data_IF_850244650404
#
_entry.id   IF_850244650404
#
_cell.length_a   1.000
_cell.length_b   1.000
_cell.length_c   1.000
_cell.angle_alpha   90.00
_cell.angle_beta   90.00
_cell.angle_gamma   90.00
#
_symmetry.space_group_name_H-M   'P 1'
#
loop_
_entity.id
_entity.type
_entity.pdbx_description
1 polymer ?
#
# COMPACT_ATOMS: atom_id res chain seq x y z
N UNK A 1 -38.20 -0.83 -42.35
CA UNK A 1 -37.88 0.09 -43.06
C UNK A 1 -36.29 0.54 -43.44
N UNK A 2 -35.81 1.01 -44.32
CA UNK A 2 -34.50 1.60 -44.49
C UNK A 2 -34.26 2.96 -44.08
N UNK A 3 -33.15 2.53 -43.81
CA UNK A 3 -32.53 4.97 -43.05
C UNK A 3 -32.39 5.39 -44.36
N UNK A 4 -32.55 7.05 -44.39
CA UNK A 4 -33.01 7.59 -45.21
C UNK A 4 -31.28 8.08 -45.48
N UNK A 5 -31.39 8.89 -46.38
CA UNK A 5 -29.81 9.00 -47.00
C UNK A 5 -29.37 9.90 -45.72
N UNK A 6 -30.22 11.17 -45.34
CA UNK A 6 -30.12 12.25 -44.29
C UNK A 6 -29.90 11.57 -42.81
N UNK A 7 -30.93 10.37 -42.59
CA UNK A 7 -30.43 9.41 -41.22
C UNK A 7 -29.46 9.21 -41.00
N UNK A 8 -28.46 8.40 -42.44
CA UNK A 8 -27.31 7.99 -42.49
C UNK A 8 -26.21 9.22 -42.18
N UNK A 9 -26.49 10.05 -43.01
CA UNK A 9 -25.45 11.32 -42.66
C UNK A 9 -25.33 11.58 -41.35
N UNK A 10 -26.64 11.93 -40.31
CA UNK A 10 -26.63 12.51 -39.43
C UNK A 10 -25.74 11.22 -38.14
N UNK A 11 -26.07 9.72 -38.43
CA UNK A 11 -25.50 8.78 -37.71
C UNK A 11 -23.73 8.60 -38.07
N UNK A 12 -23.61 9.02 -38.86
CA UNK A 12 -22.15 8.74 -39.35
C UNK A 12 -21.50 10.52 -38.48
N UNK A 13 -22.04 11.52 -38.44
CA UNK A 13 -21.66 12.38 -38.18
C UNK A 13 -21.90 12.15 -36.86
N UNK A 14 -22.70 11.92 -35.73
CA UNK A 14 -22.86 11.24 -34.58
C UNK A 14 -21.70 10.60 -33.76
N UNK A 15 -21.46 9.29 -34.77
CA UNK A 15 -20.55 8.69 -34.57
C UNK A 15 -18.85 9.21 -34.49
N UNK A 16 -18.70 10.04 -35.54
CA UNK A 16 -17.44 10.85 -35.73
C UNK A 16 -17.26 11.51 -34.48
N UNK A 17 -18.06 12.36 -33.95
CA UNK A 17 -18.70 13.11 -32.98
C UNK A 17 -18.02 12.11 -31.48
N UNK A 18 -19.09 11.44 -31.76
CA UNK A 18 -18.60 10.34 -30.59
C UNK A 18 -17.29 10.09 -29.79
N UNK A 19 -16.63 9.48 -31.44
CA UNK A 19 -15.07 8.94 -31.70
C UNK A 19 -14.24 9.82 -31.28
N UNK A 20 -14.02 11.31 -31.57
CA UNK A 20 -13.79 12.27 -31.05
C UNK A 20 -13.52 12.80 -29.91
N UNK A 21 -14.60 12.85 -29.17
CA UNK A 21 -14.80 13.17 -27.98
C UNK A 21 -14.41 11.80 -26.87
N UNK A 22 -14.51 10.39 -27.18
CA UNK A 22 -13.96 9.55 -26.65
C UNK A 22 -12.56 9.45 -26.72
N UNK A 23 -12.03 9.88 -28.03
CA UNK A 23 -10.54 10.47 -28.14
C UNK A 23 -9.49 11.31 -27.40
N UNK A 24 -10.46 12.49 -27.14
CA UNK A 24 -10.27 13.50 -26.39
C UNK A 24 -10.12 13.33 -25.11
N UNK A 25 -11.14 12.30 -24.61
CA UNK A 25 -11.31 12.74 -23.27
C UNK A 25 -9.81 11.16 -23.06
N UNK A 26 -9.83 10.21 -23.79
CA UNK A 26 -8.40 9.35 -23.61
C UNK A 26 -7.43 9.74 -22.97
N UNK A 27 -6.97 11.24 -24.20
CA UNK A 27 -6.40 12.31 -23.91
C UNK A 27 -5.89 13.04 -22.57
N UNK A 28 -6.95 13.18 -22.16
CA UNK A 28 -7.20 14.34 -21.41
C UNK A 28 -7.04 13.73 -19.85
N UNK A 29 -7.73 12.03 -19.83
CA UNK A 29 -7.80 11.72 -18.77
C UNK A 29 -6.11 11.57 -17.60
N UNK A 30 -5.09 10.76 -18.10
CA UNK A 30 -4.04 10.76 -17.55
C UNK A 30 -3.53 12.44 -17.10
N UNK A 31 -4.19 13.67 -17.16
CA UNK A 31 -3.17 14.91 -16.68
C UNK A 31 -4.48 15.30 -15.46
N UNK A 32 -6.30 15.17 -15.53
CA UNK A 32 -6.88 15.30 -14.81
C UNK A 32 -6.69 14.29 -13.79
N UNK A 33 -6.27 12.93 -14.02
CA UNK A 33 -5.92 12.35 -12.73
C UNK A 33 -4.98 12.48 -11.65
N UNK A 34 -3.69 13.37 -13.05
CA UNK A 34 -2.84 13.64 -11.55
C UNK A 34 -3.12 15.09 -11.01
N UNK A 35 -3.94 15.53 -11.62
CA UNK A 35 -3.97 16.97 -10.91
C UNK A 35 -5.18 16.72 -9.72
N UNK A 36 -6.38 15.93 -9.83
CA UNK A 36 -7.49 15.80 -9.00
C UNK A 36 -6.98 15.28 -8.08
N UNK A 37 -7.43 15.70 -6.77
CA UNK A 37 -7.58 15.00 -5.35
C UNK A 37 -7.79 13.27 -5.53
N UNK A 38 -7.05 11.99 -4.73
CA UNK A 38 -7.22 11.18 -5.07
C UNK A 38 -6.69 10.14 -4.01
N UNK A 39 -7.21 9.31 -3.52
CA UNK A 39 -7.13 8.49 -2.77
C UNK A 39 -5.68 8.10 -2.70
N UNK A 40 -4.97 7.73 -3.98
CA UNK A 40 -3.68 6.94 -4.60
C UNK A 40 -2.62 8.34 -4.84
N UNK A 41 -3.10 9.87 -3.99
CA UNK A 41 -2.30 10.75 -4.31
C UNK A 41 -0.97 10.05 -3.62
N UNK A 42 -0.39 9.19 -2.38
CA UNK A 42 0.15 8.79 -1.63
C UNK A 42 1.77 7.54 -2.89
N UNK A 43 0.79 6.91 -3.79
CA UNK A 43 1.63 6.06 -4.84
C UNK A 43 2.63 7.37 -5.90
N UNK A 44 1.89 8.80 -5.56
CA UNK A 44 2.57 9.67 -6.69
C UNK A 44 3.83 9.95 -5.54
N UNK A 45 3.45 10.12 -4.53
CA UNK A 45 4.66 10.64 -3.47
C UNK A 45 5.67 10.01 -3.19
N UNK A 46 5.67 8.44 -3.11
CA UNK A 46 6.22 7.44 -3.22
C UNK A 46 7.17 7.70 -4.22
N UNK A 47 6.59 7.19 -5.66
CA UNK A 47 7.32 7.05 -6.47
C UNK A 47 8.33 8.31 -7.30
N UNK A 48 7.40 9.62 -6.87
CA UNK A 48 8.45 11.18 -7.17
C UNK A 48 9.67 11.00 -5.94
N UNK A 49 8.84 10.65 -5.23
CA UNK A 49 10.44 10.45 -3.90
C UNK A 49 11.30 9.25 -4.17
N UNK A 50 11.14 8.34 -4.50
CA UNK A 50 11.96 7.49 -5.16
C UNK A 50 12.74 7.75 -6.62
N UNK A 51 12.15 8.19 -7.21
CA UNK A 51 12.82 8.95 -8.44
C UNK A 51 13.50 10.57 -8.41
N UNK A 52 13.52 11.01 -7.16
CA UNK A 52 14.35 11.78 -6.76
C UNK A 52 15.97 11.57 -6.44
N UNK A 53 16.88 11.67 -7.20
CA UNK A 53 18.41 11.89 -6.97
C UNK A 53 18.56 11.89 -5.62
N UNK A 54 18.13 13.38 -4.69
CA UNK A 54 18.43 14.02 -3.69
C UNK A 54 17.86 13.23 -2.80
N UNK A 55 16.94 12.52 -3.08
CA UNK A 55 16.27 11.51 -1.53
C UNK A 55 17.51 10.94 -1.02
N UNK A 56 18.06 10.32 0.12
CA UNK A 56 18.35 9.54 0.66
C UNK A 56 17.63 9.08 1.98
N UNK A 57 17.40 8.20 1.97
CA UNK A 57 16.61 7.49 3.46
C UNK A 57 17.95 5.95 3.56
N UNK A 58 18.03 6.51 4.48
CA UNK A 58 18.86 5.21 5.50
C UNK A 58 17.73 4.19 5.91
N UNK A 59 15.93 4.22 5.62
CA UNK A 59 15.74 3.38 6.14
C UNK A 59 14.49 3.78 5.40
N UNK A 60 13.75 2.60 5.21
CA UNK A 60 12.60 2.75 4.55
C UNK A 60 11.66 1.59 4.88
N UNK A 61 9.88 2.23 5.20
CA UNK A 61 9.13 1.35 5.81
C UNK A 61 8.07 0.83 4.81
N UNK A 62 8.13 -0.23 4.46
CA UNK A 62 6.68 -0.49 3.14
C UNK A 62 5.55 -1.11 3.78
N UNK A 63 4.16 -1.69 3.11
CA UNK A 63 3.32 -1.98 3.08
C UNK A 63 1.84 -0.91 3.16
N UNK A 64 1.11 -1.27 3.99
CA UNK A 64 -0.41 -0.64 3.70
C UNK A 64 -0.74 0.66 4.52
N UNK A 65 -2.06 0.49 4.37
CA UNK A 65 -2.63 1.84 5.22
C UNK A 65 -2.38 1.33 7.12
N UNK A 66 -2.02 -0.02 7.34
CA UNK A 66 -1.60 -0.05 8.70
C UNK A 66 -0.49 0.21 8.87
N UNK A 67 0.47 -0.33 8.53
CA UNK A 67 1.86 0.52 8.14
C UNK A 67 2.08 1.84 8.17
N UNK A 68 1.12 2.79 7.61
CA UNK A 68 0.78 3.83 7.55
C UNK A 68 0.85 5.13 9.35
N UNK A 69 -0.62 4.08 9.62
CA UNK A 69 -0.96 4.36 10.97
C UNK A 69 0.04 3.76 11.97
N UNK A 70 0.20 2.58 11.75
CA UNK A 70 1.54 1.76 12.35
C UNK A 70 2.95 1.84 13.03
N UNK A 71 3.49 1.98 12.24
CA UNK A 71 5.00 2.37 12.21
C UNK A 71 5.00 4.23 12.06
N UNK A 72 5.77 4.65 13.15
CA UNK A 72 5.97 5.61 13.24
C UNK A 72 7.82 6.28 13.17
N UNK A 73 7.68 7.12 11.95
CA UNK A 73 9.19 7.09 11.04
C UNK A 73 9.92 7.99 11.72
N UNK A 74 9.16 9.16 12.86
CA UNK A 74 10.09 10.10 13.51
C UNK A 74 10.52 9.43 14.66
N UNK A 75 9.81 8.72 15.01
CA UNK A 75 10.42 7.47 16.53
C UNK A 75 11.49 6.72 16.19
N UNK A 76 11.46 6.09 15.22
CA UNK A 76 12.31 5.45 14.56
C UNK A 76 13.64 6.46 14.27
N UNK A 77 13.86 7.39 13.99
CA UNK A 77 14.69 8.72 13.65
C UNK A 77 15.14 9.16 15.08
N UNK A 78 14.05 9.24 16.12
CA UNK A 78 14.79 9.85 17.02
C UNK A 78 15.57 9.02 17.63
N UNK A 79 14.88 7.33 17.61
CA UNK A 79 15.69 6.81 18.82
C UNK A 79 16.89 5.72 18.39
N UNK A 80 17.01 5.62 17.41
CA UNK A 80 17.95 5.07 16.68
C UNK A 80 19.20 5.02 16.25
N UNK A 81 20.36 4.87 16.81
CA UNK A 81 21.62 5.22 16.90
C UNK A 81 22.03 5.80 15.36
N UNK A 82 22.67 6.77 15.53
CA UNK A 82 23.21 7.87 14.18
C UNK A 82 21.85 8.38 13.36
N UNK A 83 21.01 8.50 14.31
CA UNK A 83 19.78 9.30 13.90
C UNK A 83 19.47 9.20 12.35
N UNK A 84 19.01 7.75 12.14
CA UNK A 84 18.70 7.39 10.52
C UNK A 84 17.83 8.47 9.75
N UNK A 85 17.74 8.85 8.64
CA UNK A 85 16.34 9.27 8.11
C UNK A 85 15.99 8.05 7.67
N UNK A 86 14.44 8.06 7.95
CA UNK A 86 13.57 7.19 7.96
C UNK A 86 12.54 7.33 6.95
N UNK A 87 11.91 6.87 6.10
CA UNK A 87 10.70 7.00 4.89
C UNK A 87 10.19 6.03 5.47
N UNK A 88 8.82 6.23 5.60
CA UNK A 88 7.53 5.62 5.37
C UNK A 88 7.16 5.73 4.25
N UNK A 89 7.41 4.73 3.09
CA UNK A 89 6.56 4.64 1.60
C UNK A 89 5.33 3.69 1.66
N UNK A 90 4.90 3.42 2.63
CA UNK A 90 3.49 2.68 3.19
C UNK A 90 2.39 3.17 2.33
N UNK A 91 1.38 2.85 1.87
CA UNK A 91 0.17 3.37 1.19
C UNK A 91 -1.23 2.47 1.12
N UNK A 92 -2.27 2.98 0.96
CA UNK A 92 -3.54 2.44 0.84
C UNK A 92 -3.45 1.27 -0.20
N UNK A 93 -4.08 -0.04 0.46
CA UNK A 93 -3.82 -1.21 -0.57
C UNK A 93 -2.26 -1.48 -0.92
N UNK A 94 -1.17 -1.26 -0.24
CA UNK A 94 0.27 -1.68 -0.41
C UNK A 94 0.48 -3.00 -0.24
N UNK A 95 -0.24 -4.36 -0.69
CA UNK A 95 0.49 -5.67 -0.15
C UNK A 95 1.84 -5.68 0.02
N UNK A 96 2.41 -6.51 0.19
CA UNK A 96 3.66 -7.09 -0.04
C UNK A 96 4.44 -7.18 -1.27
N UNK A 97 3.43 -8.17 -2.11
CA UNK A 97 3.75 -7.64 -3.92
C UNK A 97 3.65 -6.40 -4.31
N UNK A 98 2.90 -4.88 -3.87
CA UNK A 98 3.09 -3.43 -4.21
C UNK A 98 4.27 -3.18 -3.89
N UNK A 99 4.46 -3.26 -2.71
CA UNK A 99 5.73 -3.37 -1.73
C UNK A 99 6.86 -3.30 -2.64
N UNK A 100 7.07 -4.56 -3.59
CA UNK A 100 8.34 -5.56 -4.06
C UNK A 100 8.11 -4.65 -5.45
N UNK A 101 7.14 -4.45 -6.30
CA UNK A 101 7.47 -3.10 -7.28
C UNK A 101 8.08 -1.36 -6.73
N UNK A 102 8.37 -1.84 -5.91
CA UNK A 102 9.50 -0.62 -5.71
C UNK A 102 11.32 -0.42 -5.02
N UNK A 103 11.32 -2.45 -4.99
CA UNK A 103 12.75 -2.86 -4.42
C UNK A 103 13.63 -2.50 -5.29
N UNK A 104 13.83 -2.17 -6.30
CA UNK A 104 14.45 -2.00 -7.55
C UNK A 104 15.00 -0.41 -7.80
N UNK A 105 14.14 0.40 -7.04
CA UNK A 105 14.14 2.11 -7.13
C UNK A 105 14.36 2.52 -5.72
N UNK A 106 14.91 1.37 -4.84
CA UNK A 106 15.29 1.98 -3.24
C UNK A 106 16.92 2.53 -3.55
N UNK A 107 17.15 3.32 -3.26
CA UNK A 107 18.50 4.22 -3.38
C UNK A 107 19.43 3.55 -2.63
N UNK A 108 20.94 3.92 -2.99
CA UNK A 108 21.94 3.21 -2.24
C UNK A 108 22.35 3.19 -0.85
N UNK A 109 21.61 4.32 -0.64
CA UNK A 109 21.48 4.89 1.01
C UNK A 109 21.06 3.84 1.73
N UNK A 110 19.90 3.41 0.83
CA UNK A 110 19.11 2.79 1.62
C UNK A 110 20.07 1.50 2.49
N UNK A 111 19.95 1.56 4.07
CA UNK A 111 20.59 0.25 4.77
C UNK A 111 19.57 -0.57 5.29
N UNK A 112 17.83 -0.12 5.35
CA UNK A 112 17.26 -1.06 5.99
C UNK A 112 16.00 -1.00 5.51
N UNK A 113 15.56 -1.94 5.32
CA UNK A 113 14.19 -2.22 4.78
C UNK A 113 12.86 -3.08 5.86
N UNK A 114 12.13 -2.63 6.25
CA UNK A 114 10.94 -2.80 7.37
C UNK A 114 9.73 -2.80 6.55
N UNK A 115 9.46 -4.17 6.48
CA UNK A 115 8.19 -4.63 5.64
C UNK A 115 7.62 -5.28 6.24
N UNK A 116 6.20 -3.96 6.79
CA UNK A 116 4.76 -4.49 6.94
C UNK A 116 4.05 -5.43 6.69
N UNK A 117 3.78 -6.80 6.90
CA UNK A 117 2.61 -7.99 6.44
C UNK A 117 1.62 -7.92 7.57
N UNK A 118 0.87 -8.47 6.69
CA UNK A 118 -0.74 -8.91 6.55
C UNK A 118 -0.48 -10.25 6.65
N UNK A 119 -0.58 -11.39 7.47
CA UNK A 119 -0.97 -12.46 7.33
C UNK A 119 -1.43 -13.34 6.50
N UNK A 120 -2.77 -12.70 6.80
CA UNK A 120 -4.10 -13.01 6.14
C UNK A 120 -4.08 -12.72 4.53
N UNK A 121 -2.94 -12.12 4.21
CA UNK A 121 -2.81 -11.84 2.98
C UNK A 121 -2.41 -12.79 1.82
N UNK A 122 -1.01 -13.61 2.68
CA UNK A 122 -0.49 -14.58 2.24
C UNK A 122 -1.08 -16.27 1.64
N UNK A 123 -2.44 -16.39 2.15
CA UNK A 123 -3.26 -17.29 1.43
C UNK A 123 -3.41 -17.15 -0.05
N UNK A 124 -3.93 -16.22 -0.75
CA UNK A 124 -4.65 -15.89 -1.73
C UNK A 124 -3.24 -15.98 -2.97
N UNK A 125 -3.79 -15.89 -4.30
CA UNK A 125 -2.49 -15.70 -5.64
C UNK A 125 -2.40 -14.31 -5.38
N UNK A 126 -1.21 -13.89 -5.91
CA UNK A 126 -0.64 -12.64 -6.25
C UNK A 126 -1.28 -12.06 -6.88
N UNK A 127 -1.76 -11.16 -6.80
CA UNK A 127 -2.77 -10.22 -7.44
C UNK A 127 -2.59 -8.39 -6.88
N UNK A 128 -2.97 -7.65 -8.06
CA UNK A 128 -3.04 -6.55 -8.20
C UNK A 128 -4.19 -5.53 -8.17
N UNK A 129 -4.60 -4.88 -7.35
CA UNK A 129 -6.35 -4.29 -7.61
C UNK A 129 -6.24 -3.08 -8.38
N UNK A 130 -6.75 -3.55 -9.09
CA UNK A 130 -7.75 -2.17 -10.21
C UNK A 130 -7.41 -0.92 -9.71
N UNK A 131 -7.31 -0.43 -9.05
CA UNK A 131 -7.44 0.95 -8.21
C UNK A 131 -5.43 1.76 -8.39
N UNK A 132 -4.75 0.31 -7.58
CA UNK A 132 -3.44 0.79 -7.50
C UNK A 132 -2.31 0.50 -8.98
N UNK A 133 -3.34 -0.52 -9.65
CA UNK A 133 -2.94 -0.77 -11.12
C UNK A 133 -2.68 0.47 -12.16
N UNK A 134 -4.13 1.14 -11.90
CA UNK A 134 -4.47 2.69 -12.55
C UNK A 134 -3.36 3.40 -12.06
N UNK A 135 -3.18 4.04 -10.59
CA UNK A 135 -2.21 4.96 -9.71
C UNK A 135 -1.11 4.59 -10.64
N UNK A 136 -0.41 3.80 -10.23
CA UNK A 136 1.07 3.18 -11.43
C UNK A 136 1.15 3.31 -12.44
N UNK A 137 0.54 3.21 -13.29
CA UNK A 137 0.33 3.23 -14.51
C UNK A 137 0.57 4.86 -14.78
N UNK A 138 -0.52 5.47 -14.47
CA UNK A 138 -0.64 7.24 -14.30
C UNK A 138 0.54 7.65 -13.84
N UNK A 139 1.51 7.24 -12.70
CA UNK A 139 2.39 7.84 -12.17
C UNK A 139 3.51 7.72 -13.28
N UNK A 140 3.27 6.73 -13.88
CA UNK A 140 4.44 6.60 -14.79
C UNK A 140 5.45 5.03 -14.26
N UNK A 141 4.99 4.59 -13.62
CA UNK A 141 5.93 3.18 -12.84
C UNK A 141 6.02 2.44 -14.08
N UNK A 142 7.18 1.63 -14.22
CA UNK A 142 7.54 0.64 -15.19
C UNK A 142 8.29 -0.37 -14.22
N UNK A 143 7.91 -1.26 -14.94
CA UNK A 143 8.55 -3.04 -14.04
C UNK A 143 9.45 -3.17 -15.23
N UNK A 144 10.75 -3.12 -14.15
CA UNK A 144 12.04 -3.51 -14.80
C UNK A 144 12.47 -5.02 -14.65
N UNK A 145 13.38 -5.21 -15.09
CA UNK A 145 13.87 -7.12 -15.35
C UNK A 145 13.87 -7.87 -13.96
N UNK A 146 14.27 -6.82 -12.86
CA UNK A 146 14.36 -7.93 -11.66
C UNK A 146 12.82 -7.83 -11.17
N UNK A 147 12.28 -6.96 -11.43
CA UNK A 147 10.65 -6.92 -10.36
C UNK A 147 9.71 -7.73 -11.51
N UNK A 148 10.03 -8.01 -12.25
CA UNK A 148 9.39 -9.07 -13.55
C UNK A 148 9.84 -10.93 -12.95
N UNK A 149 10.85 -10.96 -13.08
CA UNK A 149 11.48 -12.24 -12.46
C UNK A 149 11.11 -12.19 -11.05
N UNK A 150 10.35 -11.76 -9.87
CA UNK A 150 10.28 -11.71 -8.60
C UNK A 150 8.65 -11.85 -8.92
N UNK A 151 8.01 -11.05 -9.70
CA UNK A 151 6.50 -10.49 -9.93
C UNK A 151 5.71 -11.14 -11.05
N UNK A 152 6.47 -12.54 -11.35
CA UNK A 152 5.79 -12.86 -12.95
C UNK A 152 4.17 -12.58 -13.25
N UNK A 153 3.67 -12.60 -12.47
CA UNK A 153 1.95 -12.72 -11.88
C UNK A 153 1.29 -11.62 -12.57
N UNK A 154 2.34 -10.24 -12.04
CA UNK A 154 1.81 -9.01 -12.32
C UNK A 154 1.99 -8.57 -13.90
N UNK A 155 3.35 -9.05 -14.36
CA UNK A 155 3.59 -8.20 -15.79
C UNK A 155 2.83 -8.14 -16.54
N UNK A 156 1.40 -9.55 -16.96
CA UNK A 156 0.25 -9.09 -17.79
C UNK A 156 -0.20 -8.06 -17.33
N UNK A 157 -0.62 -7.55 -16.08
CA UNK A 157 -1.69 -6.76 -15.33
C UNK A 157 -0.91 -5.52 -15.66
N UNK A 158 0.02 -5.16 -15.42
CA UNK A 158 0.65 -4.07 -15.41
C UNK A 158 1.46 -3.98 -17.01
N UNK A 159 0.79 -4.05 -17.99
CA UNK A 159 1.41 -4.22 -19.50
C UNK A 159 0.04 -3.71 -20.45
N UNK A 160 -1.27 -3.62 -19.44
CA UNK A 160 -2.32 -3.56 -20.32
C UNK A 160 -2.05 -1.69 -20.86
N UNK A 161 -2.95 -2.12 -22.62
CA UNK A 161 -2.58 -0.84 -23.09
C UNK A 161 -2.96 0.58 -22.40
N UNK A 162 -2.63 2.02 -22.65
CA UNK A 162 -3.15 3.02 -22.13
C UNK A 162 -4.77 3.39 -22.24
N UNK A 163 -5.26 2.81 -23.39
CA UNK A 163 -6.83 2.60 -23.55
C UNK A 163 -7.58 2.03 -22.03
N UNK A 164 -6.90 0.84 -21.57
CA UNK A 164 -7.36 1.01 -20.84
C UNK A 164 -7.41 1.07 -19.28
N UNK A 165 -6.46 1.40 -19.10
CA UNK A 165 -5.96 2.25 -18.02
C UNK A 165 -6.76 3.71 -17.56
N UNK A 166 -6.77 4.70 -18.70
CA UNK A 166 -7.73 5.76 -18.93
C UNK A 166 -9.22 5.40 -19.11
N UNK A 167 -10.09 4.14 -19.40
CA UNK A 167 -11.48 3.81 -19.03
C UNK A 167 -11.53 3.58 -17.74
N UNK A 168 -10.79 2.40 -17.07
CA UNK A 168 -10.51 2.58 -15.59
C UNK A 168 -10.66 3.66 -14.62
N UNK A 169 -9.97 4.61 -15.24
CA UNK A 169 -9.39 5.68 -14.50
C UNK A 169 -10.43 6.55 -14.07
N UNK A 170 -11.56 6.45 -15.41
CA UNK A 170 -13.17 7.04 -15.20
C UNK A 170 -13.48 7.66 -14.42
N UNK A 171 -13.43 6.68 -13.07
CA UNK A 171 -14.19 6.23 -11.94
C UNK A 171 -13.44 7.17 -10.23
N UNK A 172 -11.87 6.73 -10.92
CA UNK A 172 -11.07 8.13 -9.91
C UNK A 172 -10.91 9.43 -10.48
N UNK A 173 -11.84 9.49 -11.32
CA UNK A 173 -11.93 11.07 -11.90
C UNK A 173 -13.15 12.32 -11.78
N UNK A 174 -14.37 10.54 -11.44
CA UNK A 174 -15.75 11.53 -11.02
C UNK A 174 -15.32 11.53 -9.39
N UNK A 175 -15.04 10.53 -8.36
CA UNK A 175 -14.59 11.02 -7.13
C UNK A 175 -13.52 12.21 -6.92
N UNK A 176 -12.74 11.84 -7.31
CA UNK A 176 -11.87 13.06 -7.33
C UNK A 176 -12.20 14.05 -7.72
N UNK A 177 -13.20 14.22 -8.81
CA UNK A 177 -13.51 16.06 -8.98
C UNK A 177 -15.01 15.79 -7.98
N UNK A 178 -15.79 15.09 -7.53
CA UNK A 178 -16.36 14.91 -6.23
C UNK A 178 -15.27 15.36 -4.97
N UNK A 179 -14.85 15.62 -4.72
CA UNK A 179 -13.56 15.31 -3.62
C UNK A 179 -12.90 16.99 -3.83
N UNK A 180 -12.82 17.30 -4.50
CA UNK A 180 -12.45 18.39 -5.06
C UNK A 180 -13.17 19.28 -4.72
N UNK A 181 -14.21 19.21 -5.49
CA UNK A 181 -15.92 20.32 -5.27
C UNK A 181 -16.33 20.24 -3.56
N UNK A 182 -15.73 18.91 -3.11
CA UNK A 182 -16.36 19.09 -1.75
C UNK A 182 -15.73 20.33 -0.80
N UNK A 183 -14.57 19.86 -0.66
CA UNK A 183 -12.87 20.38 -0.73
C UNK A 183 -13.50 22.06 -0.55
N UNK A 184 -13.74 22.45 -1.59
CA UNK A 184 -14.19 24.11 -1.94
C UNK A 184 -15.40 24.39 -1.17
N UNK A 185 -16.44 23.73 -0.51
CA UNK A 185 -17.64 24.14 -0.44
C UNK A 185 -17.85 23.67 0.95
N UNK A 186 -16.91 22.83 1.42
CA UNK A 186 -17.13 22.12 2.77
C UNK A 186 -16.07 22.27 4.03
N UNK A 187 -16.67 23.04 4.78
CA UNK A 187 -15.02 23.73 5.73
C UNK A 187 -14.12 22.56 6.35
N UNK A 188 -14.89 21.53 6.31
CA UNK A 188 -13.90 20.33 7.20
C UNK A 188 -12.77 19.67 6.79
N UNK A 189 -12.10 20.35 6.20
CA UNK A 189 -11.06 18.91 5.23
C UNK A 189 -10.05 18.43 6.14
N UNK A 190 -9.98 17.65 5.57
CA UNK A 190 -8.70 16.53 6.81
C UNK A 190 -7.35 17.03 6.23
N UNK A 191 -6.47 17.35 6.87
CA UNK A 191 -5.08 17.41 6.07
C UNK A 191 -4.63 16.65 5.84
N UNK A 192 -4.16 17.48 4.49
CA UNK A 192 -2.82 16.49 3.09
C UNK A 192 -1.76 15.52 4.01
N UNK A 193 -1.30 15.67 5.28
CA UNK A 193 -0.59 14.51 5.78
C UNK A 193 -0.44 13.32 5.07
N UNK A 194 -1.69 12.39 4.85
CA UNK A 194 -0.82 11.39 3.59
C UNK A 194 -0.64 11.63 2.38
N UNK A 195 -0.97 12.50 1.96
CA UNK A 195 -0.30 13.37 0.70
C UNK A 195 1.29 13.78 0.74
N UNK A 196 1.50 14.57 1.93
CA UNK A 196 2.34 15.02 2.20
C UNK A 196 3.61 14.59 2.88
N UNK A 197 3.08 13.79 4.02
CA UNK A 197 4.26 13.12 5.24
C UNK A 197 4.98 12.22 4.48
N UNK A 198 6.33 11.80 4.53
CA UNK A 198 7.07 10.82 4.39
C UNK A 198 7.47 10.11 5.77
N UNK A 199 6.91 10.61 6.75
CA UNK A 199 7.95 9.83 8.12
C UNK A 199 6.60 9.12 8.87
N UNK A 200 5.69 9.59 9.18
CA UNK A 200 4.18 9.40 9.74
C UNK A 200 2.79 9.75 8.90
N UNK A 201 2.58 8.94 8.18
CA UNK A 201 1.28 9.40 7.03
C UNK A 201 -0.09 8.91 7.74
N UNK A 202 -0.52 9.50 9.42
CA UNK A 202 -1.33 9.39 9.87
C UNK A 202 -2.45 9.95 9.84
N UNK A 203 -3.15 10.13 9.25
CA UNK A 203 -4.69 10.72 8.84
C UNK A 203 -5.46 10.97 9.63
N UNK A 204 -5.57 10.15 10.86
CA UNK A 204 -6.39 10.46 12.35
C UNK A 204 -6.01 11.24 13.31
N UNK A 205 -6.41 12.01 13.20
CA UNK A 205 -6.57 13.63 14.29
C UNK A 205 -7.76 13.13 14.88
N UNK A 206 -9.00 12.57 14.58
CA UNK A 206 -10.50 12.65 15.76
C UNK A 206 -10.10 11.64 16.25
N UNK A 207 -11.11 11.39 17.54
CA UNK A 207 -11.15 11.00 18.17
C UNK A 207 -12.35 9.85 17.31
N UNK A 208 -12.01 8.20 17.89
CA UNK A 208 -12.73 6.92 17.32
C UNK A 208 -14.58 7.24 17.20
N UNK A 209 -14.98 7.40 16.08
CA UNK A 209 -16.27 6.66 15.70
C UNK A 209 -16.87 5.56 16.46
N UNK A 210 -17.82 5.50 17.25
CA UNK A 210 -18.23 3.74 18.07
C UNK A 210 -18.67 3.15 17.32
N UNK A 211 -19.87 4.41 16.35
CA UNK A 211 -20.73 3.45 15.07
C UNK A 211 -19.93 3.12 13.85
N UNK A 212 -18.93 3.68 13.31
CA UNK A 212 -18.55 3.64 12.30
C UNK A 212 -16.81 2.55 13.04
N UNK A 213 -16.61 2.28 13.82
CA UNK A 213 -15.78 1.17 14.31
C UNK A 213 -16.37 -0.15 14.46
N UNK A 214 -17.82 0.00 15.28
CA UNK A 214 -18.61 -1.12 15.01
C UNK A 214 -19.13 -2.25 13.93
N UNK A 215 -19.47 -1.29 12.95
CA UNK A 215 -19.95 -1.82 11.76
C UNK A 215 -18.44 -1.98 10.90
N UNK A 216 -17.29 -1.67 11.47
CA UNK A 216 -16.39 -2.41 10.57
C UNK A 216 -15.52 -3.65 11.55
N UNK A 217 -15.61 -3.41 12.36
CA UNK A 217 -15.55 -4.57 13.38
C UNK A 217 -16.31 -6.04 12.57
N UNK A 218 -17.84 -5.91 12.68
CA UNK A 218 -18.71 -6.48 12.20
C UNK A 218 -18.03 -7.05 10.53
N UNK A 219 -17.90 -6.15 9.44
CA UNK A 219 -17.07 -6.84 8.25
C UNK A 219 -15.90 -7.45 8.28
N UNK A 220 -15.21 -7.17 9.42
CA UNK A 220 -13.79 -7.71 10.03
C UNK A 220 -14.28 -9.31 10.34
N UNK A 221 -15.58 -9.48 10.88
CA UNK A 221 -15.75 -10.74 11.45
C UNK A 221 -16.91 -11.73 10.69
N UNK A 222 -16.99 -11.15 9.03
CA UNK A 222 -18.07 -11.55 8.15
C UNK A 222 -17.24 -13.28 7.72
N UNK A 223 -15.45 -13.01 7.43
CA UNK A 223 -14.72 -14.11 7.02
C UNK A 223 -13.65 -14.54 7.93
N UNK A 224 -13.79 -16.04 8.18
CA UNK A 224 -12.52 -16.67 9.13
C UNK A 224 -11.44 -16.52 7.86
N UNK A 225 -10.36 -15.20 8.20
CA UNK A 225 -9.08 -15.26 7.49
C UNK A 225 -7.84 -16.40 7.64
N UNK A 226 -8.13 -16.90 8.79
CA UNK A 226 -7.10 -17.79 8.71
C UNK A 226 -7.53 -19.59 8.98
N UNK A 227 -8.60 -19.76 8.36
CA UNK A 227 -9.23 -20.85 7.94
C UNK A 227 -8.35 -21.54 6.85
N UNK A 228 -7.74 -22.88 7.37
CA UNK A 228 -7.29 -23.38 6.83
C UNK A 228 -5.95 -23.09 5.72
N UNK A 229 -5.15 -21.60 6.72
CA UNK A 229 -4.17 -20.90 6.24
C UNK A 229 -2.89 -21.45 5.67
N UNK A 230 -2.25 -21.36 4.93
CA UNK A 230 -1.56 -21.94 4.46
C UNK A 230 -0.74 -20.35 3.26
N UNK A 231 0.44 -20.52 3.43
CA UNK A 231 1.36 -19.42 2.47
C UNK A 231 1.45 -19.91 1.40
N UNK A 232 1.40 -19.54 0.44
CA UNK A 232 1.35 -20.17 -1.09
C UNK A 232 2.61 -20.12 -1.47
N UNK A 233 3.28 -20.52 -2.35
CA UNK A 233 4.58 -20.96 -2.89
C UNK A 233 4.97 -19.69 -3.44
N UNK A 234 4.22 -19.03 -4.38
CA UNK A 234 4.51 -17.55 -4.93
C UNK A 234 5.20 -16.82 -3.50
N UNK A 235 4.12 -16.61 -2.79
CA UNK A 235 4.44 -15.57 -1.70
C UNK A 235 6.08 -16.29 -1.08
N UNK A 236 5.85 -17.53 -0.88
CA UNK A 236 7.28 -18.03 0.01
C UNK A 236 8.21 -17.95 -1.16
N UNK A 237 8.23 -17.60 -2.67
CA UNK A 237 9.39 -17.51 -3.23
C UNK A 237 9.91 -16.02 -3.53
N UNK A 238 8.71 -15.01 -3.26
CA UNK A 238 8.66 -13.55 -3.37
C UNK A 238 9.78 -13.27 -1.70
N UNK A 239 9.27 -13.79 -0.86
CA UNK A 239 9.48 -13.49 0.61
C UNK A 239 11.40 -14.00 0.48
N UNK A 240 11.44 -14.68 -0.07
CA UNK A 240 13.02 -15.80 -0.07
C UNK A 240 14.09 -14.94 -0.72
N UNK A 241 13.06 -14.64 -2.51
CA UNK A 241 13.90 -13.72 -3.27
C UNK A 241 14.38 -12.65 -2.84
N UNK A 242 13.42 -11.67 -2.33
CA UNK A 242 13.15 -10.80 -1.72
C UNK A 242 15.15 -10.05 -0.49
N UNK A 243 14.61 -11.44 0.57
CA UNK A 243 15.95 -11.13 1.29
C UNK A 243 17.06 -11.71 1.09
N UNK A 244 16.81 -12.69 -0.03
CA UNK A 244 18.47 -12.51 -0.94
C UNK A 244 18.90 -11.64 -1.55
N UNK A 245 18.14 -10.63 -2.23
CA UNK A 245 18.30 -9.27 -2.97
C UNK A 245 18.45 -8.47 -1.82
N UNK A 246 18.27 -8.26 -0.72
CA UNK A 246 18.29 -7.27 0.24
C UNK A 246 19.85 -7.59 0.52
N UNK A 247 20.02 -8.95 1.14
CA UNK A 247 21.01 -9.13 1.45
C UNK A 247 22.08 -9.00 0.71
N UNK A 248 22.10 -9.16 -0.43
CA UNK A 248 23.29 -8.76 -1.52
C UNK A 248 23.63 -7.45 -1.67
N UNK A 249 22.72 -6.92 -1.24
CA UNK A 249 22.74 -5.48 -1.27
C UNK A 249 22.99 -4.72 0.01
N UNK A 250 23.20 -5.55 0.97
CA UNK A 250 24.24 -5.10 2.35
C UNK A 250 22.81 -4.46 3.38
N UNK A 251 21.52 -4.86 2.74
CA UNK A 251 20.37 -4.20 3.68
C UNK A 251 20.10 -5.66 4.58
N UNK A 252 19.51 -4.67 5.46
CA UNK A 252 18.97 -5.49 6.49
C UNK A 252 17.44 -5.60 6.13
N UNK A 253 16.70 -6.81 5.95
CA UNK A 253 15.29 -7.17 5.31
C UNK A 253 14.85 -7.58 6.46
N UNK A 254 13.88 -6.61 7.08
CA UNK A 254 12.90 -6.67 8.99
C UNK A 254 11.54 -6.88 7.93
N UNK A 255 10.65 -8.01 8.31
CA UNK A 255 9.36 -8.49 8.61
C UNK A 255 8.65 -7.84 9.78
N UNK A 256 7.76 -7.22 9.65
CA UNK A 256 6.91 -6.89 10.78
C UNK A 256 5.65 -7.59 10.56
N UNK A 257 5.12 -8.21 11.61
CA UNK A 257 3.60 -8.92 11.38
C UNK A 257 3.15 -7.58 12.11
N UNK A 258 2.00 -8.19 11.40
CA UNK A 258 1.25 -6.29 12.19
C UNK A 258 -0.01 -7.17 12.79
N UNK A 259 -0.21 -6.36 14.22
CA UNK A 259 -1.43 -6.43 14.78
C UNK A 259 -2.91 -6.41 14.05
N UNK A 260 -3.70 -7.70 14.91
CA UNK A 260 -4.82 -7.78 14.58
C UNK A 260 -6.05 -6.83 16.02
N UNK A 261 -6.91 -6.31 15.80
CA UNK A 261 -7.90 -6.27 16.40
C UNK A 261 -8.27 -7.04 17.60
N UNK A 262 -8.42 -6.94 19.14
CA UNK A 262 -8.77 -7.73 19.91
C UNK A 262 -10.68 -8.17 19.81
N UNK A 263 -11.26 -7.50 19.03
CA UNK A 263 -12.39 -7.57 18.85
C UNK A 263 -12.77 -8.10 17.55
N UNK A 264 -12.11 -8.51 17.07
CA UNK A 264 -12.52 -9.30 15.30
C UNK A 264 -11.97 -10.81 16.44
N UNK A 265 -13.19 -11.51 16.14
CA UNK A 265 -13.43 -12.75 16.53
C UNK A 265 -13.85 -14.40 15.39
N UNK A 266 -13.95 -13.93 14.28
CA UNK A 266 -13.82 -14.24 13.36
C UNK A 266 -13.20 -15.30 12.92
N UNK A 267 -12.11 -15.37 13.78
CA UNK A 267 -10.35 -16.10 13.82
C UNK A 267 -10.31 -16.45 15.48
N UNK A 268 -9.96 -18.16 15.20
CA UNK A 268 -9.51 -17.74 17.47
C UNK A 268 -7.95 -17.64 17.59
N UNK A 269 -7.52 -17.59 18.66
CA UNK A 269 -6.15 -17.36 19.19
C UNK A 269 -5.63 -18.57 18.30
N UNK A 270 -5.84 -19.42 18.78
CA UNK A 270 -4.77 -20.70 18.09
C UNK A 270 -4.64 -20.79 16.81
N UNK A 271 -5.81 -20.40 16.26
CA UNK A 271 -5.26 -20.21 14.23
C UNK A 271 -4.49 -18.94 14.49
N UNK A 272 -4.52 -18.02 14.73
CA UNK A 272 -3.38 -17.01 14.81
C UNK A 272 -2.24 -17.27 15.31
N UNK A 273 -1.85 -18.49 16.37
CA UNK A 273 -1.01 -18.80 16.87
C UNK A 273 -0.49 -19.81 15.66
N UNK A 274 -1.51 -20.37 15.09
CA UNK A 274 -0.77 -21.61 13.84
C UNK A 274 -0.22 -20.72 12.42
N UNK A 275 -0.77 -19.99 12.25
CA UNK A 275 -0.32 -19.32 10.85
C UNK A 275 0.74 -18.57 11.37
N UNK A 276 1.12 -17.38 12.79
CA UNK A 276 2.32 -17.23 13.36
C UNK A 276 3.60 -17.91 13.14
N UNK A 277 3.25 -19.25 13.75
CA UNK A 277 4.67 -20.30 13.35
C UNK A 277 5.09 -20.84 12.24
N UNK A 278 4.12 -20.92 11.50
CA UNK A 278 4.30 -21.33 10.24
C UNK A 278 5.14 -20.12 9.80
N UNK A 279 4.67 -19.16 9.43
CA UNK A 279 5.25 -17.56 9.07
C UNK A 279 6.81 -17.61 9.30
N UNK A 280 6.96 -18.11 11.17
CA UNK A 280 7.82 -17.50 11.74
C UNK A 280 9.20 -19.11 11.46
N UNK A 281 8.66 -19.95 11.23
CA UNK A 281 9.42 -21.43 10.78
C UNK A 281 10.04 -21.32 9.28
N UNK A 282 9.04 -21.04 8.43
CA UNK A 282 8.88 -20.80 6.88
C UNK A 282 10.50 -20.09 6.79
N UNK A 283 10.58 -18.49 7.22
CA UNK A 283 11.59 -17.30 7.03
C UNK A 283 12.30 -17.39 8.45
N UNK A 284 12.82 -18.49 8.74
CA UNK A 284 13.32 -18.17 10.24
C UNK A 284 14.85 -17.40 10.61
N UNK A 285 15.32 -17.44 8.66
CA UNK A 285 16.85 -16.58 8.39
C UNK A 285 16.64 -15.16 8.36
N UNK A 286 14.63 -14.65 8.40
CA UNK A 286 15.42 -13.28 7.93
C UNK A 286 14.71 -12.61 9.68
N UNK A 287 15.13 -11.31 9.77
CA UNK A 287 14.55 -10.87 11.01
C UNK A 287 12.56 -10.72 10.99
N UNK A 288 12.47 -11.19 12.00
CA UNK A 288 10.73 -10.95 12.41
C UNK A 288 10.44 -10.46 13.40
N UNK A 289 9.34 -9.11 13.23
CA UNK A 289 9.14 -8.32 14.53
C UNK A 289 8.22 -9.03 14.84
N UNK A 290 7.31 -9.57 15.44
CA UNK A 290 6.03 -10.55 16.07
C UNK A 290 5.38 -8.90 16.37
N UNK A 291 4.37 -8.42 16.04
CA UNK A 291 3.53 -7.71 16.81
C UNK A 291 1.66 -7.97 16.81
N UNK A 292 1.59 -9.27 16.09
CA UNK A 292 -0.11 -9.60 15.61
C UNK A 292 -0.78 -9.62 17.18
N UNK A 293 -0.28 -9.93 18.46
CA UNK A 293 -1.18 -9.58 19.29
C UNK A 293 -1.09 -8.86 20.53
N UNK A 294 0.28 -7.76 20.03
CA UNK A 294 0.60 -6.75 20.83
C UNK A 294 -0.31 -5.45 21.53
N UNK A 295 -1.64 -4.91 20.76
CA UNK A 295 -2.11 -4.12 20.68
C UNK A 295 -3.52 -4.29 21.33
N UNK A 296 -4.14 -3.68 22.24
CA UNK A 296 -5.00 -3.48 23.04
C UNK A 296 -6.36 -3.57 22.17
N UNK A 297 -7.60 -3.19 22.29
CA UNK A 297 -8.69 -2.84 21.64
C UNK A 297 -8.64 -1.31 21.46
N UNK A 298 -8.10 -0.68 22.58
CA UNK A 298 -8.06 0.59 22.97
C UNK A 298 -6.83 1.35 21.99
N UNK A 299 -6.11 0.83 21.35
CA UNK A 299 -4.68 1.30 20.72
C UNK A 299 -5.05 1.36 19.31
N UNK A 300 -6.30 1.38 18.66
CA UNK A 300 -6.92 0.83 17.49
C UNK A 300 -8.21 2.45 17.19
N UNK A 301 -8.18 2.63 16.38
CA UNK A 301 -8.81 3.77 15.57
C UNK A 301 -10.20 3.65 14.87
N UNK A 302 -10.00 2.44 13.78
CA UNK A 302 -11.00 1.60 13.54
C UNK A 302 -10.63 0.00 14.10
N UNK A 303 -11.26 -1.05 13.11
CA UNK A 303 -11.42 -2.08 13.10
C UNK A 303 -9.56 -2.42 13.10
N UNK A 304 -8.92 -1.93 11.66
CA UNK A 304 -7.27 -2.73 11.23
C UNK A 304 -6.45 -1.58 11.61
N UNK A 305 -6.92 0.02 11.50
CA UNK A 305 -5.88 1.07 12.04
C UNK A 305 -5.61 0.93 13.54
N UNK A 306 -4.06 0.81 13.55
CA UNK A 306 -3.77 1.51 14.88
C UNK A 306 -3.39 2.69 15.24
N UNK A 307 -3.95 3.37 16.31
CA UNK A 307 -3.97 4.84 16.45
C UNK A 307 -2.72 5.03 16.90
N UNK A 308 -2.19 6.71 17.72
CA UNK A 308 -1.30 7.08 18.10
C UNK A 308 -0.34 6.56 19.15
N UNK A 309 -1.15 6.02 20.20
CA UNK A 309 -0.76 4.54 21.23
C UNK A 309 -0.32 3.02 20.85
N UNK A 310 -0.90 3.31 19.54
CA UNK A 310 -1.20 1.94 19.21
C UNK A 310 0.21 1.26 18.19
N UNK A 311 0.31 2.76 17.44
CA UNK A 311 1.93 3.22 16.50
C UNK A 311 3.06 3.01 17.02
N UNK A 312 3.06 3.97 18.65
CA UNK A 312 4.61 3.89 19.92
C UNK A 312 4.21 2.76 20.37
N UNK A 313 3.58 1.57 20.70
CA UNK A 313 3.66 0.00 20.81
C UNK A 313 4.17 -1.05 19.80
N UNK A 314 3.98 -0.79 18.53
CA UNK A 314 4.76 -0.88 17.26
C UNK A 314 5.85 -0.70 16.78
N UNK A 315 6.02 0.84 16.70
CA UNK A 315 7.46 0.84 16.88
C UNK A 315 8.63 0.51 17.83
N UNK A 316 8.03 0.76 19.08
CA UNK A 316 9.26 -0.20 19.85
C UNK A 316 9.77 -1.07 19.61
N UNK A 317 8.89 -2.79 19.66
CA UNK A 317 9.53 -3.75 19.26
C UNK A 317 10.76 -3.61 17.95
N UNK A 318 10.06 -2.76 17.44
CA UNK A 318 11.12 -2.54 15.69
C UNK A 318 12.32 -2.18 16.07
N UNK A 319 12.30 -1.02 16.91
CA UNK A 319 13.48 -0.39 17.48
C UNK A 319 14.49 -1.51 17.99
N UNK A 320 13.88 -1.98 19.06
CA UNK A 320 14.42 -3.42 19.89
C UNK A 320 15.16 -4.39 19.00
N UNK A 321 14.95 -4.81 18.18
CA UNK A 321 14.79 -5.96 16.95
C UNK A 321 16.32 -5.37 16.34
N UNK A 322 16.32 -4.02 15.55
CA UNK A 322 17.09 -3.15 15.02
C UNK A 322 18.14 -2.67 15.54
N UNK A 323 18.10 -2.63 16.92
CA UNK A 323 19.37 -2.21 17.97
C UNK A 323 19.98 -3.85 18.36
N UNK A 324 20.09 -4.99 18.61
CA UNK A 324 19.73 -6.28 18.86
C UNK A 324 20.65 -6.77 17.86
N UNK A 325 20.38 -6.60 16.12
CA UNK A 325 21.07 -7.34 15.42
C UNK A 325 22.51 -6.72 14.99
N UNK A 326 22.82 -6.14 15.89
CA UNK A 326 23.88 -5.11 16.10
C UNK A 326 24.52 -4.28 14.97
N UNK A 327 23.13 -3.31 14.59
CA UNK A 327 23.01 -2.79 13.32
C UNK A 327 23.61 -1.52 13.73
N UNK A 328 24.53 -0.09 12.96
CA UNK A 328 24.59 1.18 13.03
C UNK A 328 24.56 1.60 11.92
N UNK A 329 23.42 3.27 11.93
CA UNK A 329 23.92 3.78 10.87
C UNK A 329 24.98 4.80 10.43
#
# INVERSE_FOLDING_TARGET
MKPTHKQIKSMIRFLLFLGILLFLFNQITPYLYRLLPNDYVRTRLIWSTLNNPEERPDLVILGNSRGMSGVNGYKLEAELRGNPCVYNLTSTGQRLSESALYYSYLPSSVQVVVQCVDLDQLRGPIELDDPNRVALHMYGYKMDGFTRELLPALEKPLSEPNLYYNYVARNCLFSGLTTYLRNKLDDDVIPGIIASDLRYPNSTMSDRNESVYKRKVEEQNEENKFEAYQITPEWKRLIERSSVYFRDRGIIYCLVVMPYNPDITAFTVAEKQRALRMFTQMFDSILIVDCMDLLDTSDFYDAIHPNRKGAEKITDPIIRALRSSGFSF
#
